data_IF_296620270581
#
_entry.id   IF_296620270581
#
_cell.length_a   1.000
_cell.length_b   1.000
_cell.length_c   1.000
_cell.angle_alpha   90.00
_cell.angle_beta   90.00
_cell.angle_gamma   90.00
#
_symmetry.space_group_name_H-M   'P 1'
#
loop_
_entity.id
_entity.type
_entity.pdbx_description
1 polymer ?
#
# COMPACT_ATOMS: atom_id res chain seq x y z
N UNK A 1 37.19 25.39 -9.89
CA UNK A 1 35.53 25.00 -10.02
C UNK A 1 34.83 24.42 -9.14
N UNK A 2 33.97 25.56 -7.83
CA UNK A 2 33.38 25.17 -7.09
C UNK A 2 32.14 24.23 -6.85
N UNK A 3 32.59 23.12 -7.41
CA UNK A 3 31.61 21.95 -7.05
C UNK A 3 30.12 22.31 -6.84
N UNK A 4 29.15 22.91 -7.86
CA UNK A 4 28.27 23.39 -7.01
C UNK A 4 26.84 22.21 -6.56
N UNK A 5 26.54 22.35 -5.11
CA UNK A 5 25.71 21.13 -5.60
C UNK A 5 24.39 20.65 -6.04
N UNK A 6 23.93 20.32 -5.88
CA UNK A 6 22.84 19.47 -6.92
C UNK A 6 21.99 20.54 -7.19
N UNK A 7 21.42 20.91 -8.62
CA UNK A 7 20.73 21.97 -8.79
C UNK A 7 19.24 22.44 -7.64
N UNK A 8 19.13 20.93 -7.73
CA UNK A 8 17.61 20.46 -6.54
C UNK A 8 17.99 19.67 -5.20
N UNK A 9 17.71 19.88 -4.09
CA UNK A 9 18.11 19.53 -3.14
C UNK A 9 16.65 18.14 -2.43
N UNK A 10 17.65 17.76 -1.56
CA UNK A 10 16.64 16.16 -1.30
C UNK A 10 14.97 17.09 -0.98
N UNK A 11 15.22 18.31 -0.63
CA UNK A 11 13.21 18.70 0.20
C UNK A 11 12.31 18.81 -0.98
N UNK A 12 13.32 19.38 -2.34
CA UNK A 12 12.45 19.10 -3.75
C UNK A 12 12.00 17.64 -4.29
N UNK A 13 13.02 17.23 -3.96
CA UNK A 13 12.18 15.64 -4.40
C UNK A 13 11.77 14.84 -3.89
N UNK A 14 11.93 14.93 -2.22
CA UNK A 14 10.65 14.48 -1.60
C UNK A 14 9.45 15.00 -2.21
N UNK A 15 9.52 16.47 -1.69
CA UNK A 15 8.14 17.43 -1.95
C UNK A 15 7.46 16.97 -3.50
N UNK A 16 8.11 16.57 -4.34
CA UNK A 16 7.40 16.06 -5.80
C UNK A 16 7.21 14.61 -5.85
N UNK A 17 8.10 13.74 -5.16
CA UNK A 17 7.61 12.25 -4.85
C UNK A 17 6.52 12.59 -4.20
N UNK A 18 6.17 12.99 -2.90
CA UNK A 18 4.70 12.69 -2.09
C UNK A 18 3.74 13.40 -2.39
N UNK A 19 3.72 14.59 -3.69
CA UNK A 19 2.79 15.21 -4.39
C UNK A 19 2.46 14.39 -5.34
N UNK A 20 3.36 13.82 -6.11
CA UNK A 20 3.04 13.08 -7.32
C UNK A 20 2.14 12.01 -6.88
N UNK A 21 3.23 10.52 -5.63
CA UNK A 21 2.90 9.56 -5.67
C UNK A 21 1.74 9.57 -4.44
N UNK A 22 1.73 10.33 -3.70
CA UNK A 22 1.08 10.09 -2.70
C UNK A 22 -0.21 11.14 -2.36
N UNK A 23 -0.07 11.83 -3.25
CA UNK A 23 -1.48 12.70 -3.36
C UNK A 23 -2.23 12.77 -4.77
N UNK A 24 -1.20 12.47 -5.64
CA UNK A 24 -1.69 11.91 -7.34
C UNK A 24 -1.44 13.00 -8.16
N UNK A 25 -1.00 14.07 -7.71
CA UNK A 25 -1.30 14.85 -8.74
C UNK A 25 -0.16 14.90 -9.96
N UNK A 26 -0.35 14.74 -11.53
CA UNK A 26 0.66 14.81 -12.25
C UNK A 26 1.32 15.54 -12.44
N UNK A 27 2.68 15.50 -13.18
CA UNK A 27 3.59 16.47 -13.15
C UNK A 27 3.53 17.61 -13.82
N UNK A 28 2.80 17.35 -15.02
CA UNK A 28 1.86 18.62 -16.07
C UNK A 28 1.31 19.50 -14.79
N UNK A 29 0.53 19.17 -14.37
CA UNK A 29 -0.36 20.08 -12.74
C UNK A 29 1.28 20.42 -11.86
N UNK A 30 1.81 19.70 -11.65
CA UNK A 30 2.77 20.50 -10.49
C UNK A 30 4.04 21.12 -10.99
N UNK A 31 4.13 20.95 -12.17
CA UNK A 31 4.80 22.18 -13.43
C UNK A 31 3.89 23.21 -13.21
N UNK A 32 2.74 23.18 -13.93
CA UNK A 32 1.72 24.74 -13.57
C UNK A 32 1.72 25.30 -12.33
N UNK A 33 0.92 24.39 -11.35
CA UNK A 33 1.59 25.07 -10.10
C UNK A 33 3.10 25.48 -9.44
N UNK A 34 4.20 24.78 -10.06
CA UNK A 34 5.12 25.50 -9.27
C UNK A 34 5.60 26.93 -9.94
N UNK A 35 5.10 26.54 -11.60
CA UNK A 35 5.21 28.07 -12.65
C UNK A 35 4.21 28.87 -12.00
N UNK A 36 3.15 29.33 -11.67
CA UNK A 36 3.01 29.57 -10.64
C UNK A 36 3.06 30.45 -9.02
N UNK A 37 3.97 29.60 -8.32
CA UNK A 37 4.28 29.59 -7.25
C UNK A 37 6.06 30.30 -7.86
N UNK A 38 6.32 30.83 -8.72
CA UNK A 38 7.47 31.36 -9.23
C UNK A 38 8.92 30.58 -9.08
N UNK A 39 8.45 29.07 -9.46
CA UNK A 39 9.51 28.09 -8.88
C UNK A 39 9.42 27.08 -9.93
N UNK A 40 9.44 27.71 -11.13
CA UNK A 40 9.40 26.85 -12.63
C UNK A 40 10.34 25.69 -12.64
N UNK A 41 9.85 23.90 -12.86
CA UNK A 41 10.46 23.01 -12.85
C UNK A 41 9.60 22.07 -13.81
N UNK A 42 10.22 22.14 -15.02
CA UNK A 42 9.33 21.06 -16.25
C UNK A 42 9.56 19.67 -15.52
N UNK A 43 8.39 19.35 -16.25
CA UNK A 43 7.80 17.98 -15.62
C UNK A 43 8.65 16.81 -16.49
N UNK A 44 9.15 16.77 -17.36
CA UNK A 44 10.15 15.90 -17.67
C UNK A 44 11.70 15.78 -16.73
N UNK A 45 12.12 17.24 -15.89
CA UNK A 45 13.31 17.22 -15.22
C UNK A 45 12.37 16.78 -14.00
N UNK A 46 11.27 16.97 -13.31
CA UNK A 46 10.75 16.44 -12.18
C UNK A 46 10.81 14.58 -12.76
N UNK A 47 10.39 14.69 -13.48
CA UNK A 47 10.67 12.59 -13.66
C UNK A 47 11.73 12.34 -13.79
N UNK A 48 13.04 12.93 -13.88
CA UNK A 48 14.18 12.05 -14.05
C UNK A 48 14.52 11.99 -12.87
N UNK A 49 14.29 13.47 -11.84
CA UNK A 49 14.68 13.30 -10.56
C UNK A 49 13.79 12.52 -9.54
N UNK A 50 12.83 12.01 -10.01
CA UNK A 50 11.81 10.77 -9.49
C UNK A 50 12.74 9.78 -9.85
N UNK A 51 13.05 9.28 -11.00
CA UNK A 51 13.52 8.20 -11.25
C UNK A 51 15.16 7.83 -10.63
N UNK A 52 15.66 8.76 -10.70
CA UNK A 52 17.17 8.73 -10.23
C UNK A 52 16.72 8.65 -7.89
N UNK A 53 15.99 9.30 -8.15
CA UNK A 53 15.56 8.96 -6.71
C UNK A 53 15.25 7.70 -6.43
N UNK A 54 14.62 7.20 -7.32
CA UNK A 54 13.75 5.46 -7.07
C UNK A 54 14.60 4.72 -6.79
N UNK A 55 16.11 5.35 -7.93
CA UNK A 55 17.54 3.92 -7.24
C UNK A 55 17.71 4.44 -6.02
N UNK A 56 18.39 5.06 -6.01
CA UNK A 56 18.83 5.53 -4.07
C UNK A 56 17.72 5.11 -3.48
N UNK A 57 16.72 4.74 -3.70
CA UNK A 57 15.76 4.81 -2.29
C UNK A 57 15.47 3.01 -2.43
N UNK A 58 15.92 1.99 -3.27
CA UNK A 58 15.89 1.41 -3.73
C UNK A 58 16.35 0.00 -2.62
N UNK A 59 17.69 0.16 -2.08
CA UNK A 59 17.87 -0.77 -0.98
C UNK A 59 16.64 -0.44 0.43
N UNK A 60 16.26 0.66 0.66
CA UNK A 60 15.13 0.94 1.38
C UNK A 60 14.18 -0.12 1.29
N UNK A 61 13.77 0.23 -0.10
CA UNK A 61 12.61 -1.07 -0.44
C UNK A 61 12.65 -1.96 -0.43
N UNK A 62 13.59 -2.60 -0.75
CA UNK A 62 14.19 -3.71 -0.77
C UNK A 62 13.84 -4.87 0.57
N UNK A 63 14.85 -3.74 1.33
CA UNK A 63 14.30 -4.02 3.28
C UNK A 63 12.81 -3.78 3.81
N UNK A 64 12.83 -3.28 3.56
CA UNK A 64 11.23 -2.99 3.80
C UNK A 64 10.03 -4.60 3.14
N UNK A 65 10.50 -4.68 1.93
CA UNK A 65 9.96 -6.52 1.41
C UNK A 65 10.30 -7.56 2.23
N UNK A 66 11.69 -7.47 2.72
CA UNK A 66 12.25 -8.07 3.48
C UNK A 66 11.64 -8.59 5.14
N UNK A 67 11.57 -6.86 5.42
CA UNK A 67 10.74 -7.04 6.95
C UNK A 67 9.52 -7.51 6.84
N UNK A 68 8.52 -7.00 6.10
CA UNK A 68 7.41 -7.28 5.58
C UNK A 68 6.78 -9.07 5.22
N UNK A 69 8.20 -9.34 4.73
CA UNK A 69 7.79 -10.75 4.52
C UNK A 69 7.69 -11.78 6.07
N UNK A 70 8.44 -11.00 7.13
CA UNK A 70 8.50 -11.70 8.35
C UNK A 70 7.66 -11.38 8.99
N UNK A 71 6.44 -10.59 8.69
CA UNK A 71 5.01 -9.96 9.75
C UNK A 71 4.40 -11.67 9.74
N UNK A 72 3.21 -11.57 10.74
CA UNK A 72 2.86 -13.12 11.01
C UNK A 72 0.98 -12.79 10.39
N UNK A 73 0.45 -11.20 9.90
CA UNK A 73 -0.61 -10.88 9.26
C UNK A 73 -0.26 -10.09 8.03
N UNK A 74 -0.75 -10.88 7.07
CA UNK A 74 -0.57 -10.31 5.62
C UNK A 74 -2.07 -10.12 4.88
N UNK A 75 -2.28 -9.15 3.98
CA UNK A 75 -3.97 -8.23 3.54
C UNK A 75 -3.31 -8.26 2.84
N UNK A 76 -3.83 -8.85 1.28
CA UNK A 76 -3.57 -8.66 0.06
C UNK A 76 -5.02 -8.36 -1.19
N UNK A 77 -5.06 -7.27 -1.81
CA UNK A 77 -5.82 -7.37 -2.86
C UNK A 77 -5.13 -6.52 -4.17
N UNK A 78 -6.16 -6.38 -5.44
CA UNK A 78 -5.43 -5.75 -6.13
C UNK A 78 -6.46 -4.91 -7.25
N UNK A 79 -5.92 -4.27 -7.40
CA UNK A 79 -7.00 -2.61 -8.36
C UNK A 79 -6.32 -2.80 -10.12
N UNK A 80 -7.40 -2.85 -10.75
CA UNK A 80 -6.65 -2.36 -12.37
C UNK A 80 -5.82 -1.03 -12.48
N UNK A 81 -5.16 -1.16 -13.17
CA UNK A 81 -3.75 -0.04 -13.64
C UNK A 81 -3.90 -0.37 -15.20
N UNK A 82 -2.79 0.95 -15.55
CA UNK A 82 -2.51 1.14 -16.97
C UNK A 82 -1.13 1.11 -17.22
N UNK A 83 -0.24 0.36 -17.95
CA UNK A 83 0.99 0.86 -17.66
C UNK A 83 0.91 0.40 -19.72
N UNK A 84 1.33 1.41 -20.46
CA UNK A 84 1.12 2.06 -21.60
C UNK A 84 2.61 1.09 -22.49
N UNK A 85 3.18 0.82 -22.28
CA UNK A 85 4.66 -0.08 -22.72
C UNK A 85 4.28 -1.77 -22.49
N UNK A 86 3.82 -2.02 -21.08
CA UNK A 86 3.19 -3.24 -21.01
C UNK A 86 2.12 -4.00 -21.85
N UNK A 87 1.15 -2.97 -22.35
CA UNK A 87 -0.01 -3.04 -22.78
C UNK A 87 0.10 -3.01 -24.09
N UNK A 88 1.04 -2.43 -25.00
CA UNK A 88 1.66 -2.34 -26.47
C UNK A 88 2.64 -4.02 -26.51
N UNK A 89 3.65 -4.25 -25.30
CA UNK A 89 4.10 -5.62 -25.43
C UNK A 89 3.16 -6.98 -25.70
N UNK A 90 1.78 -6.79 -24.63
CA UNK A 90 0.40 -7.84 -24.78
C UNK A 90 0.14 -7.32 -26.16
N UNK A 91 -0.59 -6.03 -27.25
CA UNK A 91 -0.89 -6.46 -28.44
C UNK A 91 -0.17 -6.82 -29.21
N UNK A 92 1.36 -6.82 -29.26
CA UNK A 92 2.62 -7.56 -30.71
C UNK A 92 2.32 -8.79 -30.47
N UNK A 93 2.44 -8.81 -28.50
CA UNK A 93 2.72 -10.74 -28.99
C UNK A 93 1.28 -11.19 -29.23
N UNK A 94 0.03 -10.81 -29.45
CA UNK A 94 -1.07 -11.22 -29.53
C UNK A 94 -1.54 -11.02 -30.96
N UNK A 95 -0.80 -10.05 -31.53
CA UNK A 95 -0.52 -10.16 -33.15
C UNK A 95 0.26 -10.91 -33.91
N UNK A 96 0.80 -11.40 -33.55
CA UNK A 96 2.31 -12.64 -34.26
C UNK A 96 1.83 -14.16 -33.68
N UNK A 97 1.19 -14.20 -32.63
CA UNK A 97 0.63 -15.65 -32.44
C UNK A 97 -0.67 -15.68 -33.55
N UNK A 98 0.04 -16.67 -34.57
CA UNK A 98 -1.35 -17.62 -35.14
C UNK A 98 -1.76 -18.35 -34.26
N UNK A 99 -2.84 -18.47 -35.10
CA UNK A 99 -4.10 -18.91 -34.52
C UNK A 99 -4.64 -19.97 -33.89
N UNK A 100 -3.11 -20.80 -33.65
CA UNK A 100 -3.31 -21.94 -32.73
C UNK A 100 -3.49 -21.58 -30.93
N UNK A 101 -4.05 -22.72 -30.31
CA UNK A 101 -5.45 -22.81 -29.14
C UNK A 101 -4.49 -22.39 -27.94
N UNK A 102 -2.89 -21.62 -28.11
CA UNK A 102 -2.47 -21.11 -26.67
C UNK A 102 -3.23 -20.60 -25.55
N UNK A 103 -2.80 -21.21 -24.45
CA UNK A 103 -4.12 -20.91 -23.02
C UNK A 103 -3.57 -19.62 -23.04
N UNK A 104 -4.64 -18.58 -22.81
CA UNK A 104 -4.66 -17.34 -23.37
C UNK A 104 -3.82 -16.12 -22.06
N UNK A 105 -2.82 -15.67 -22.85
CA UNK A 105 -1.95 -14.55 -22.39
C UNK A 105 -2.60 -13.70 -21.53
N UNK A 106 -2.96 -13.35 -20.36
CA UNK A 106 -3.11 -12.41 -19.49
C UNK A 106 -3.31 -10.91 -20.23
N UNK A 107 -4.27 -10.31 -20.01
CA UNK A 107 -4.86 -9.02 -20.46
C UNK A 107 -4.97 -7.80 -20.03
N UNK A 108 -4.51 -8.19 -18.72
CA UNK A 108 -5.21 -6.95 -17.26
C UNK A 108 -3.74 -6.54 -17.07
N UNK A 109 -3.64 -5.71 -16.33
CA UNK A 109 -2.62 -5.07 -15.62
C UNK A 109 -3.16 -4.22 -14.11
N UNK A 110 -2.35 -4.95 -13.42
CA UNK A 110 -3.21 -4.16 -12.10
C UNK A 110 -2.05 -3.83 -11.16
N UNK A 111 -2.54 -2.96 -10.10
CA UNK A 111 -1.59 -2.87 -9.27
C UNK A 111 -2.14 -3.59 -7.76
N UNK A 112 -1.18 -4.34 -7.11
CA UNK A 112 -1.50 -5.31 -6.04
C UNK A 112 -1.25 -4.28 -4.92
N UNK A 113 -1.75 -4.51 -3.89
CA UNK A 113 -2.11 -3.79 -2.54
C UNK A 113 -1.56 -4.96 -1.87
N UNK A 114 -0.12 -5.10 -0.79
CA UNK A 114 0.10 -6.21 0.10
C UNK A 114 0.09 -5.20 1.80
N UNK A 115 -0.59 -4.98 2.91
CA UNK A 115 -0.18 -4.65 3.65
C UNK A 115 0.52 -6.42 4.76
N UNK A 116 1.02 -5.88 5.50
CA UNK A 116 1.79 -6.33 6.89
C UNK A 116 1.49 -6.09 7.79
N UNK A 117 1.54 -6.84 9.15
CA UNK A 117 1.02 -5.78 10.49
C UNK A 117 1.94 -7.09 11.33
N UNK A 118 2.08 -6.29 11.91
CA UNK A 118 2.46 -6.81 13.61
C UNK A 118 1.58 -5.83 14.34
N UNK A 119 2.46 -6.14 15.77
CA UNK A 119 1.64 -5.36 17.12
C UNK A 119 1.78 -3.86 16.58
N UNK A 120 3.41 -3.29 16.08
CA UNK A 120 3.53 -2.62 16.59
C UNK A 120 3.80 -1.55 15.36
N UNK A 121 4.14 -2.07 14.41
CA UNK A 121 4.15 -1.71 12.87
C UNK A 121 2.97 -2.09 11.84
N UNK A 122 2.95 -1.11 10.90
CA UNK A 122 2.53 -2.03 9.41
C UNK A 122 3.10 -1.28 8.41
N UNK A 123 3.32 -2.59 7.54
CA UNK A 123 3.91 -2.42 6.30
C UNK A 123 3.08 -1.80 5.10
N UNK A 124 2.96 -1.57 3.76
CA UNK A 124 2.11 -1.24 2.86
C UNK A 124 2.86 -1.49 1.53
N UNK A 125 2.74 -2.28 0.64
CA UNK A 125 3.77 -2.47 -0.27
C UNK A 125 3.14 -2.65 -2.01
N UNK A 126 3.24 -1.74 -2.84
CA UNK A 126 2.61 -2.06 -3.93
C UNK A 126 3.34 -2.83 -5.09
N UNK A 127 2.69 -3.71 -5.89
CA UNK A 127 3.74 -3.82 -7.05
C UNK A 127 2.10 -3.59 -8.29
N UNK A 128 2.86 -3.13 -9.64
CA UNK A 128 2.12 -2.99 -10.14
C UNK A 128 2.54 -3.61 -11.67
N UNK A 129 1.95 -4.17 -12.59
CA UNK A 129 2.27 -5.44 -13.67
C UNK A 129 1.56 -6.46 -14.17
N UNK A 130 1.45 -7.37 -14.62
CA UNK A 130 0.58 -8.42 -14.83
C UNK A 130 -0.05 -9.33 -13.91
N UNK A 131 0.63 -9.61 -12.73
CA UNK A 131 0.43 -10.63 -11.53
C UNK A 131 -0.56 -10.10 -10.92
N UNK A 132 -1.20 -10.48 -10.39
CA UNK A 132 -2.50 -10.72 -9.32
C UNK A 132 -2.17 -10.92 -8.19
N UNK A 133 -2.83 -10.32 -7.22
CA UNK A 133 -2.48 -10.33 -5.63
C UNK A 133 -1.48 -11.31 -5.09
N UNK A 134 -1.96 -12.98 -5.37
CA UNK A 134 -1.89 -14.29 -4.51
C UNK A 134 -0.55 -13.91 -5.47
N UNK A 135 0.05 -13.85 -6.40
CA UNK A 135 1.62 -13.99 -7.40
C UNK A 135 2.05 -13.00 -6.78
N UNK A 136 1.85 -12.16 -6.27
CA UNK A 136 2.83 -10.66 -5.47
C UNK A 136 3.14 -11.14 -4.26
N UNK A 137 1.75 -11.83 -3.75
CA UNK A 137 2.26 -12.64 -2.52
C UNK A 137 3.35 -13.65 -1.79
N UNK A 138 2.57 -14.41 -3.61
CA UNK A 138 4.02 -15.62 -3.68
C UNK A 138 5.18 -14.78 -3.24
N UNK A 139 5.59 -13.85 -4.51
CA UNK A 139 6.58 -13.40 -4.28
C UNK A 139 7.65 -13.20 -2.90
N UNK A 140 6.96 -12.44 -2.44
CA UNK A 140 7.05 -11.30 -1.30
C UNK A 140 7.12 -12.63 0.01
N UNK A 141 6.59 -13.72 0.41
CA UNK A 141 6.43 -14.79 0.96
C UNK A 141 7.40 -15.69 0.83
N UNK A 142 8.67 -16.01 -0.06
CA UNK A 142 9.93 -16.23 -0.60
C UNK A 142 10.58 -15.66 0.01
N UNK A 143 10.55 -14.36 0.68
CA UNK A 143 11.76 -13.79 1.21
C UNK A 143 11.64 -14.37 2.68
N UNK A 144 10.73 -14.76 3.09
CA UNK A 144 10.27 -15.56 4.66
C UNK A 144 10.99 -16.04 5.10
N UNK A 145 11.65 -16.17 6.13
CA UNK A 145 12.69 -17.41 6.53
C UNK A 145 11.67 -18.83 6.77
N UNK A 146 12.32 -19.98 6.68
CA UNK A 146 11.56 -21.10 6.55
C UNK A 146 11.34 -21.76 7.59
N UNK A 147 12.40 -20.91 9.04
CA UNK A 147 11.57 -21.71 10.17
C UNK A 147 10.44 -20.81 11.11
N UNK A 148 9.53 -19.65 10.13
CA UNK A 148 8.75 -19.11 10.53
C UNK A 148 7.56 -20.20 10.05
N UNK A 149 6.79 -19.63 11.21
CA UNK A 149 5.12 -20.53 11.09
C UNK A 149 4.39 -19.53 9.81
N UNK A 150 3.86 -20.41 8.96
CA UNK A 150 2.66 -19.33 7.90
C UNK A 150 2.36 -18.60 7.90
N UNK A 151 1.99 -17.66 8.08
CA UNK A 151 1.64 -16.02 7.79
C UNK A 151 0.18 -16.12 7.56
N UNK A 152 -0.64 -15.54 8.21
CA UNK A 152 -2.02 -15.70 8.49
C UNK A 152 -2.66 -14.45 7.24
N UNK A 153 -2.88 -14.81 6.10
CA UNK A 153 -3.56 -14.11 5.02
C UNK A 153 -4.60 -13.77 5.07
N UNK A 154 -5.38 -12.37 5.23
CA UNK A 154 -6.59 -12.06 5.06
C UNK A 154 -6.88 -11.24 3.11
N UNK A 155 -7.91 -11.88 2.82
CA UNK A 155 -8.01 -11.27 1.29
C UNK A 155 -9.87 -11.65 0.79
N UNK A 156 -9.90 -10.89 0.10
CA UNK A 156 -11.03 -11.22 -0.25
C UNK A 156 -11.35 -12.93 -0.77
N UNK A 157 -12.73 -13.05 -1.33
CA UNK A 157 -12.86 -14.48 -1.60
C UNK A 157 -12.59 -14.81 -2.77
N UNK A 158 -11.73 -13.94 -3.85
CA UNK A 158 -11.34 -14.75 -4.98
C UNK A 158 -10.30 -15.28 -5.08
N UNK A 159 -9.89 -16.60 -5.77
CA UNK A 159 -9.06 -17.68 -5.72
C UNK A 159 -7.58 -16.95 -6.47
N UNK A 160 -7.88 -15.75 -7.34
CA UNK A 160 -6.43 -15.14 -7.55
C UNK A 160 -5.82 -14.19 -7.11
N UNK A 161 -6.64 -14.12 -5.22
CA UNK A 161 -6.25 -13.39 -4.31
C UNK A 161 -5.05 -14.16 -3.27
N UNK A 162 -5.08 -15.89 -3.39
CA UNK A 162 -4.13 -16.37 -2.90
C UNK A 162 -2.61 -17.14 -3.51
N UNK A 163 -1.73 -17.08 -2.81
CA UNK A 163 -0.62 -17.42 -3.49
C UNK A 163 -0.34 -19.02 -3.71
N UNK A 164 -0.27 -19.39 -4.90
CA UNK A 164 0.10 -20.74 -5.20
C UNK A 164 1.09 -21.91 -4.73
N UNK A 165 2.52 -21.11 -4.45
CA UNK A 165 3.88 -21.53 -3.94
C UNK A 165 3.63 -22.02 -2.13
N UNK A 166 3.13 -20.16 -1.55
CA UNK A 166 3.35 -20.27 -0.53
C UNK A 166 2.26 -20.64 0.38
N UNK A 167 3.05 -21.24 1.65
CA UNK A 167 1.26 -22.04 2.62
C UNK A 167 1.15 -20.50 3.61
N UNK A 168 -0.15 -20.03 3.70
CA UNK A 168 -0.84 -19.31 3.95
C UNK A 168 -1.64 -19.94 5.53
N UNK A 169 -2.15 -18.94 6.51
CA UNK A 169 -3.54 -19.51 7.26
C UNK A 169 -4.35 -18.43 6.78
N UNK A 170 -5.38 -19.02 5.42
CA UNK A 170 -6.53 -18.20 4.99
C UNK A 170 -7.66 -17.86 5.89
N UNK A 171 -7.77 -16.65 5.50
CA UNK A 171 -9.19 -15.50 6.35
C UNK A 171 -9.93 -15.27 4.97
N UNK A 172 -11.16 -15.05 4.95
CA UNK A 172 -11.54 -14.22 3.81
C UNK A 172 -12.52 -13.11 4.77
N UNK A 173 -12.70 -12.06 3.78
CA UNK A 173 -13.18 -11.01 4.42
C UNK A 173 -15.03 -11.22 4.48
N UNK A 174 -15.12 -10.49 5.74
CA UNK A 174 -17.06 -11.14 5.79
C UNK A 174 -17.03 -9.40 5.31
N UNK A 175 -17.02 -8.43 5.46
CA UNK A 175 -17.82 -6.99 4.65
C UNK A 175 -17.91 -7.60 3.09
N UNK A 176 -17.05 -8.32 2.58
CA UNK A 176 -17.33 -8.39 1.34
C UNK A 176 -18.44 -9.88 0.92
N UNK A 177 -18.59 -10.31 1.75
CA UNK A 177 -19.10 -11.59 2.20
C UNK A 177 -20.73 -11.04 2.29
N UNK A 178 -21.20 -9.98 3.12
CA UNK A 178 -21.82 -9.46 4.08
C UNK A 178 -22.37 -8.43 2.64
N UNK A 179 -21.45 -7.91 1.60
CA UNK A 179 -21.83 -6.70 0.71
C UNK A 179 -22.70 -8.00 -0.31
N UNK A 180 -22.79 -9.07 -0.54
CA UNK A 180 -23.81 -9.75 -1.53
C UNK A 180 -25.01 -9.52 -0.98
N UNK A 181 -25.34 -9.74 -0.38
CA UNK A 181 -26.66 -9.86 1.11
C UNK A 181 -27.44 -8.68 0.35
N UNK A 182 -26.27 -7.48 0.92
CA UNK A 182 -26.46 -6.25 0.89
C UNK A 182 -26.90 -5.77 -0.28
N UNK A 183 -26.45 -6.15 -1.36
CA UNK A 183 -26.72 -6.06 -2.79
C UNK A 183 -28.05 -6.65 -3.50
N UNK A 184 -28.94 -7.28 -2.48
CA UNK A 184 -29.71 -8.14 -3.23
C UNK A 184 -30.80 -7.79 -1.95
N UNK A 185 -30.49 -7.14 -1.36
CA UNK A 185 -31.99 -6.95 0.04
C UNK A 185 -32.91 -6.42 -0.44
N UNK A 186 -33.09 -5.25 -1.94
CA UNK A 186 -35.03 -5.12 -1.61
C UNK A 186 -35.37 -6.20 -2.02
N UNK A 187 -34.93 -7.62 -2.83
CA UNK A 187 -35.26 -8.56 -4.04
C UNK A 187 -35.66 -9.53 -2.32
N UNK A 188 -34.70 -9.60 -1.48
CA UNK A 188 -35.29 -10.80 -0.21
C UNK A 188 -34.76 -9.43 0.85
N UNK A 189 -35.92 -9.00 1.46
CA UNK A 189 -35.54 -8.11 2.15
C UNK A 189 -35.35 -8.66 3.93
N UNK A 190 -36.33 -9.61 4.25
CA UNK A 190 -36.10 -10.61 5.24
C UNK A 190 -35.03 -11.67 5.54
N UNK A 191 -34.73 -12.26 4.91
CA UNK A 191 -33.06 -13.39 4.59
C UNK A 191 -32.04 -12.05 5.00
N UNK A 192 -32.06 -11.17 3.54
CA UNK A 192 -30.72 -10.55 4.00
C UNK A 192 -30.57 -9.40 5.11
N UNK A 193 -32.06 -9.37 5.49
CA UNK A 193 -32.01 -8.53 6.68
C UNK A 193 -31.25 -9.06 7.87
N UNK A 194 -31.65 -10.31 8.07
CA UNK A 194 -31.28 -11.16 8.97
C UNK A 194 -29.99 -11.09 9.28
N UNK A 195 -29.42 -11.40 7.68
CA UNK A 195 -27.75 -12.08 7.49
C UNK A 195 -26.77 -10.92 7.67
N UNK A 196 -27.26 -9.70 7.56
CA UNK A 196 -26.59 -7.84 7.93
C UNK A 196 -26.68 -7.77 8.92
N UNK A 197 -27.61 -8.27 9.54
CA UNK A 197 -27.70 -7.95 11.19
C UNK A 197 -26.62 -8.70 11.36
N UNK A 198 -26.66 -9.83 11.72
CA UNK A 198 -26.17 -10.74 12.34
C UNK A 198 -24.33 -10.73 12.17
N UNK A 199 -24.09 -10.52 11.05
CA UNK A 199 -22.69 -9.86 10.79
C UNK A 199 -22.42 -8.56 11.55
N UNK A 200 -23.42 -7.78 11.58
CA UNK A 200 -23.32 -6.32 12.06
C UNK A 200 -23.37 -6.44 13.76
N UNK A 201 -24.23 -7.52 14.45
CA UNK A 201 -23.66 -8.36 15.87
C UNK A 201 -22.52 -8.71 15.73
N UNK A 202 -21.94 -9.71 15.32
CA UNK A 202 -20.08 -9.87 15.37
C UNK A 202 -19.34 -8.29 15.54
N UNK A 203 -19.56 -7.40 14.26
CA UNK A 203 -18.36 -6.32 13.95
C UNK A 203 -19.17 -5.56 15.40
N UNK A 204 -19.92 -5.23 15.84
CA UNK A 204 -19.95 -4.56 17.12
C UNK A 204 -18.87 -5.22 18.38
N UNK A 205 -19.05 -6.75 18.56
CA UNK A 205 -18.04 -7.04 19.18
C UNK A 205 -17.07 -6.84 19.06
N UNK A 206 -16.47 -6.90 17.70
CA UNK A 206 -14.81 -6.53 17.28
C UNK A 206 -15.17 -5.02 17.75
N UNK A 207 -15.62 -4.11 17.83
CA UNK A 207 -15.60 -2.85 18.35
C UNK A 207 -15.36 -2.96 19.76
N UNK A 208 -16.15 -3.76 20.29
CA UNK A 208 -15.98 -3.64 21.97
C UNK A 208 -14.41 -4.09 22.56
N UNK A 209 -13.50 -4.96 21.48
CA UNK A 209 -12.76 -5.56 21.75
C UNK A 209 -11.15 -4.60 21.39
N UNK A 210 -11.74 -4.39 19.69
CA UNK A 210 -10.85 -2.62 20.25
C UNK A 210 -10.90 -1.23 20.86
N UNK A 211 -12.39 -1.06 21.16
CA UNK A 211 -11.93 0.31 22.57
C UNK A 211 -11.50 -0.13 23.53
N UNK A 212 -11.66 -1.65 24.23
CA UNK A 212 -10.90 -2.59 25.41
C UNK A 212 -9.86 -2.41 24.98
N UNK A 213 -8.73 -2.35 24.00
CA UNK A 213 -7.61 -2.33 23.68
C UNK A 213 -7.31 -4.53 23.94
N UNK A 214 -8.21 -5.27 23.61
CA UNK A 214 -8.23 -6.76 24.02
C UNK A 214 -6.46 -7.46 23.47
N UNK A 215 -5.63 -8.08 24.16
CA UNK A 215 -5.09 -8.72 23.21
C UNK A 215 -5.48 -9.83 22.62
N UNK A 216 -4.70 -10.04 21.77
CA UNK A 216 -5.45 -11.00 20.54
C UNK A 216 -5.80 -12.68 20.81
N UNK A 217 -5.59 -12.86 21.89
CA UNK A 217 -5.98 -14.13 22.58
C UNK A 217 -7.17 -13.55 23.50
N UNK A 218 -7.63 -13.04 24.61
CA UNK A 218 -8.78 -11.78 25.12
C UNK A 218 -10.12 -11.92 24.14
N UNK A 219 -9.73 -11.08 22.91
CA UNK A 219 -10.19 -10.91 21.79
C UNK A 219 -11.04 -12.09 20.84
N UNK A 220 -10.00 -13.19 21.07
CA UNK A 220 -10.63 -14.73 20.47
C UNK A 220 -11.41 -15.08 21.37
N UNK A 221 -11.57 -15.28 22.76
CA UNK A 221 -12.55 -15.36 23.84
C UNK A 221 -13.55 -14.79 23.78
N UNK A 222 -13.20 -13.12 23.63
CA UNK A 222 -14.52 -12.33 23.46
C UNK A 222 -15.35 -12.98 22.35
N UNK A 223 -14.70 -13.28 21.32
CA UNK A 223 -15.49 -13.65 19.88
C UNK A 223 -16.30 -14.99 20.12
N UNK A 224 -15.26 -16.31 20.43
CA UNK A 224 -15.77 -17.64 21.09
C UNK A 224 -16.83 -17.24 21.80
N UNK A 225 -17.31 -16.29 23.03
CA UNK A 225 -18.28 -16.36 23.69
C UNK A 225 -19.56 -15.80 23.11
N UNK A 226 -19.01 -14.69 22.44
CA UNK A 226 -20.82 -13.90 22.15
C UNK A 226 -20.67 -13.98 20.69
N UNK A 227 -19.17 -14.15 19.52
CA UNK A 227 -20.02 -14.40 18.27
C UNK A 227 -20.21 -15.46 17.27
N UNK A 228 -19.63 -16.67 18.30
CA UNK A 228 -19.43 -17.51 17.75
C UNK A 228 -21.00 -18.62 17.97
N UNK A 229 -21.66 -18.16 19.04
CA UNK A 229 -23.15 -18.63 19.10
C UNK A 229 -23.79 -18.10 18.07
N UNK A 230 -24.01 -16.38 17.24
CA UNK A 230 -24.46 -15.52 16.57
C UNK A 230 -23.96 -16.81 14.85
N UNK A 231 -22.83 -16.84 14.87
CA UNK A 231 -22.28 -17.25 13.67
C UNK A 231 -22.82 -18.87 13.52
N UNK A 232 -22.93 -19.78 14.33
CA UNK A 232 -23.64 -20.64 14.81
C UNK A 232 -24.75 -20.74 14.02
N UNK A 233 -25.44 -19.63 14.74
CA UNK A 233 -27.18 -19.71 14.16
C UNK A 233 -27.46 -19.44 12.81
N UNK A 234 -26.62 -18.36 12.54
CA UNK A 234 -26.42 -17.69 11.10
C UNK A 234 -26.13 -19.54 9.72
N UNK A 235 -25.30 -20.42 10.49
CA UNK A 235 -24.62 -21.56 9.50
C UNK A 235 -25.92 -22.22 8.96
N UNK A 236 -26.15 -22.35 10.91
CA UNK A 236 -27.43 -23.76 10.57
C UNK A 236 -28.92 -22.91 9.50
N UNK A 237 -29.33 -21.70 10.15
CA UNK A 237 -30.46 -20.75 8.79
C UNK A 237 -29.38 -21.01 7.23
N UNK A 238 -28.73 -20.70 7.30
CA UNK A 238 -28.31 -20.75 6.00
C UNK A 238 -28.01 -22.10 5.11
N UNK A 239 -27.66 -23.40 6.02
CA UNK A 239 -28.36 -24.12 5.49
C UNK A 239 -29.34 -24.92 5.35
N UNK A 240 -30.59 -24.30 6.35
CA UNK A 240 -31.82 -24.88 5.77
C UNK A 240 -32.60 -23.98 4.91
N UNK A 241 -32.02 -22.92 4.66
CA UNK A 241 -32.64 -22.19 3.38
C UNK A 241 -32.27 -22.96 2.29
N UNK A 242 -31.20 -23.71 1.97
CA UNK A 242 -30.58 -24.86 0.63
C UNK A 242 -31.34 -25.75 0.56
N UNK A 243 -31.21 -26.89 1.84
CA UNK A 243 -31.57 -28.16 2.18
C UNK A 243 -33.37 -28.00 2.03
N UNK A 244 -34.28 -27.34 2.66
CA UNK A 244 -35.49 -27.12 2.66
C UNK A 244 -36.09 -26.75 0.89
N UNK A 245 -35.28 -26.52 -0.13
CA UNK A 245 -35.83 -26.36 -1.18
C UNK A 245 -36.39 -24.89 -0.64
N UNK A 246 -36.49 -23.94 0.17
CA UNK A 246 -36.92 -22.44 0.56
C UNK A 246 -36.44 -21.21 0.01
N UNK A 247 -35.27 -21.73 -0.87
CA UNK A 247 -34.47 -20.59 -1.70
C UNK A 247 -34.34 -21.38 -3.11
N UNK A 248 -34.57 -20.85 -4.28
CA UNK A 248 -34.26 -21.43 -5.26
C UNK A 248 -32.60 -20.97 -5.47
N UNK A 249 -31.81 -22.32 -6.08
CA UNK A 249 -30.08 -22.43 -5.77
C UNK A 249 -29.75 -21.48 -6.75
N UNK A 250 -30.33 -20.84 -7.68
CA UNK A 250 -29.68 -20.26 -8.99
C UNK A 250 -30.46 -18.83 -8.39
N UNK A 251 -30.66 -18.48 -7.82
CA UNK A 251 -31.25 -17.06 -7.24
C UNK A 251 -30.21 -16.12 -6.62
N UNK A 252 -30.45 -15.24 -6.65
CA UNK A 252 -28.94 -14.25 -6.04
C UNK A 252 -28.93 -14.47 -4.54
N UNK A 253 -30.33 -14.97 -3.87
CA UNK A 253 -30.07 -15.43 -2.57
C UNK A 253 -29.51 -16.83 -2.32
N UNK A 254 -29.90 -17.55 -3.07
CA UNK A 254 -29.33 -18.70 -3.22
C UNK A 254 -27.99 -18.91 -3.57
N UNK A 255 -27.24 -18.18 -4.74
CA UNK A 255 -26.12 -18.21 -5.16
C UNK A 255 -25.46 -17.39 -3.32
N UNK A 256 -25.50 -16.16 -3.00
CA UNK A 256 -24.90 -15.77 -1.30
C UNK A 256 -25.05 -16.47 -0.62
N UNK A 257 -26.11 -17.03 -0.16
CA UNK A 257 -25.95 -18.89 0.66
C UNK A 257 -24.63 -19.67 0.52
N UNK A 258 -24.88 -20.09 -0.69
CA UNK A 258 -24.06 -21.44 -1.02
C UNK A 258 -22.39 -20.23 -0.92
N UNK A 259 -22.15 -19.05 -1.49
CA UNK A 259 -20.80 -18.68 -1.11
C UNK A 259 -20.42 -18.25 0.00
N UNK A 260 -20.94 -17.73 0.90
CA UNK A 260 -20.77 -17.92 2.33
C UNK A 260 -20.81 -19.16 3.22
N UNK A 261 -21.01 -20.21 2.84
CA UNK A 261 -21.07 -21.82 3.74
C UNK A 261 -19.96 -22.22 2.92
N UNK A 262 -19.79 -21.95 1.69
CA UNK A 262 -18.41 -22.55 0.69
C UNK A 262 -17.05 -21.91 1.68
N UNK A 263 -17.41 -20.83 1.97
CA UNK A 263 -15.70 -19.77 2.32
C UNK A 263 -16.23 -19.75 4.16
N UNK A 264 -16.69 -20.84 4.72
CA UNK A 264 -17.07 -20.78 6.24
C UNK A 264 -16.38 -20.91 6.83
N UNK A 265 -15.59 -21.37 6.77
CA UNK A 265 -14.00 -22.31 7.39
C UNK A 265 -12.91 -20.63 7.54
N UNK A 266 -12.84 -20.29 6.27
CA UNK A 266 -11.99 -18.96 5.88
C UNK A 266 -12.67 -17.37 6.86
N UNK A 267 -14.01 -17.04 6.43
CA UNK A 267 -14.50 -16.21 7.12
C UNK A 267 -15.32 -16.29 8.71
N UNK A 268 -14.75 -18.08 9.32
CA UNK A 268 -14.87 -17.95 10.82
C UNK A 268 -13.58 -18.07 11.37
N UNK A 269 -12.32 -17.71 10.80
CA UNK A 269 -10.76 -18.24 11.16
C UNK A 269 -10.49 -17.19 12.36
N UNK A 270 -11.57 -15.80 12.92
CA UNK A 270 -11.66 -15.52 14.03
C UNK A 270 -12.01 -15.73 14.96
N UNK A 271 -12.79 -16.82 14.75
CA UNK A 271 -13.33 -17.96 16.05
C UNK A 271 -11.85 -18.85 16.54
N UNK A 272 -10.96 -18.79 16.22
CA UNK A 272 -10.00 -20.02 15.92
C UNK A 272 -8.23 -19.63 15.98
N UNK A 273 -7.96 -18.54 15.35
CA UNK A 273 -6.83 -18.09 15.86
C UNK A 273 -6.99 -17.14 16.40
N UNK A 274 -5.88 -16.52 17.67
CA UNK A 274 -5.84 -15.14 18.08
C UNK A 274 -5.29 -13.87 16.67
N UNK A 275 -5.43 -12.66 16.91
CA UNK A 275 -5.43 -11.66 15.91
C UNK A 275 -5.96 -11.73 14.62
N UNK A 276 -6.89 -12.98 14.44
CA UNK A 276 -7.30 -13.01 13.13
C UNK A 276 -8.44 -12.05 12.62
N UNK A 277 -8.00 -11.21 11.55
CA UNK A 277 -9.22 -9.59 11.71
C UNK A 277 -10.18 -10.05 10.86
N UNK A 278 -11.62 -9.22 10.97
CA UNK A 278 -12.67 -9.88 9.91
C UNK A 278 -12.92 -9.81 8.81
N UNK A 279 -12.15 -8.60 8.35
CA UNK A 279 -11.89 -7.92 7.19
C UNK A 279 -10.41 -7.06 6.66
N UNK A 280 -10.75 -6.56 5.09
CA UNK A 280 -9.63 -6.02 4.32
C UNK A 280 -9.85 -5.03 4.43
N UNK A 281 -10.26 -4.02 5.53
CA UNK A 281 -10.54 -2.46 5.03
C UNK A 281 -9.23 -2.01 4.95
N UNK A 282 -8.10 -2.44 5.73
CA UNK A 282 -6.81 -2.15 5.70
C UNK A 282 -5.93 -1.66 4.44
N UNK A 283 -6.16 -2.79 4.17
CA UNK A 283 -5.69 -2.90 2.49
C UNK A 283 -6.58 -2.32 1.61
N UNK A 284 -7.68 -2.09 1.06
CA UNK A 284 -8.81 -1.47 0.77
C UNK A 284 -8.50 -0.32 0.72
N UNK A 285 -8.15 0.39 2.23
CA UNK A 285 -7.64 1.51 2.07
C UNK A 285 -6.18 2.43 1.60
N UNK A 286 -5.51 1.53 1.85
CA UNK A 286 -3.97 1.67 1.64
C UNK A 286 -4.10 1.37 -0.33
N UNK A 287 -5.30 0.68 -0.64
CA UNK A 287 -5.00 0.90 -2.42
C UNK A 287 -5.94 2.20 -2.55
N UNK A 288 -6.30 3.28 -2.36
CA UNK A 288 -7.02 4.29 -2.61
C UNK A 288 -5.63 5.25 -2.94
N UNK A 289 -4.33 5.08 -2.75
CA UNK A 289 -3.34 5.64 -2.78
C UNK A 289 -3.37 5.76 -4.42
N UNK A 290 -3.45 4.21 -4.59
CA UNK A 290 -3.48 4.12 -6.08
C UNK A 290 -4.33 4.48 -7.11
N UNK A 291 -5.17 4.59 -6.44
CA UNK A 291 -6.58 4.62 -7.46
C UNK A 291 -6.59 6.10 -7.47
N UNK A 292 -6.38 6.79 -6.82
CA UNK A 292 -6.11 8.16 -6.66
C UNK A 292 -5.35 8.61 -7.85
N UNK A 293 -3.96 8.00 -7.61
CA UNK A 293 -2.62 8.05 -9.08
C UNK A 293 -3.59 7.68 -10.04
N UNK A 294 -4.07 6.60 -10.11
CA UNK A 294 -4.79 6.24 -11.37
C UNK A 294 -5.81 7.09 -12.11
N UNK A 295 -6.33 7.27 -10.95
CA UNK A 295 -8.11 8.39 -11.76
C UNK A 295 -7.16 9.71 -12.24
N UNK A 296 -6.06 10.52 -11.47
CA UNK A 296 -5.47 12.01 -11.89
C UNK A 296 -4.50 11.74 -13.22
N UNK A 297 -3.25 10.33 -12.87
CA UNK A 297 -2.45 10.25 -14.18
C UNK A 297 -2.58 9.68 -15.02
N UNK A 298 -3.75 8.77 -15.08
CA UNK A 298 -4.53 7.95 -15.80
C UNK A 298 -3.73 6.67 -16.01
N UNK A 299 -2.28 6.94 -16.32
CA UNK A 299 -1.46 5.80 -16.86
C UNK A 299 -0.32 5.48 -16.01
N UNK A 300 1.07 4.67 -16.39
CA UNK A 300 2.44 4.65 -16.56
C UNK A 300 2.75 4.60 -17.80
N UNK A 301 3.47 5.26 -18.04
CA UNK A 301 4.16 5.46 -19.50
C UNK A 301 5.00 4.01 -19.63
N UNK A 302 5.92 3.60 -18.79
CA UNK A 302 7.17 2.20 -18.83
C UNK A 302 6.46 1.59 -17.56
N UNK A 303 6.98 0.32 -17.52
CA UNK A 303 7.21 -0.55 -16.68
C UNK A 303 8.41 -0.04 -15.57
N UNK A 304 9.26 0.45 -15.49
CA UNK A 304 10.29 1.14 -14.97
C UNK A 304 9.41 2.32 -13.64
N UNK A 305 8.56 2.92 -14.87
CA UNK A 305 8.05 4.39 -13.96
C UNK A 305 6.74 3.83 -12.94
N UNK A 306 6.77 2.75 -13.42
CA UNK A 306 5.21 2.21 -12.81
C UNK A 306 6.09 1.44 -11.33
N UNK A 307 7.40 0.99 -11.30
CA UNK A 307 7.82 0.15 -10.27
C UNK A 307 8.84 1.20 -9.43
N UNK A 308 8.71 2.78 -9.86
CA UNK A 308 9.18 4.05 -9.11
C UNK A 308 8.07 4.50 -8.18
N UNK A 309 6.57 4.24 -8.95
CA UNK A 309 5.44 4.37 -8.25
C UNK A 309 5.37 3.60 -6.95
N UNK A 310 5.83 2.26 -7.31
CA UNK A 310 5.48 1.35 -6.52
C UNK A 310 5.96 1.50 -4.99
N UNK A 311 7.49 1.81 -5.50
CA UNK A 311 8.20 2.71 -4.27
C UNK A 311 7.80 3.42 -3.40
N UNK A 312 7.53 4.48 -4.32
CA UNK A 312 7.27 6.14 -3.13
C UNK A 312 5.56 5.81 -2.56
N UNK A 313 4.84 5.34 -3.46
CA UNK A 313 3.51 5.14 -2.28
C UNK A 313 3.77 3.56 -1.29
N UNK A 314 4.76 2.74 -1.59
CA UNK A 314 5.01 1.84 -0.57
C UNK A 314 5.67 2.28 0.85
N UNK A 315 6.49 3.12 0.16
CA UNK A 315 7.60 4.21 1.40
C UNK A 315 6.11 5.23 2.03
N UNK A 316 5.46 5.98 1.12
CA UNK A 316 5.13 6.70 1.80
C UNK A 316 3.47 6.61 2.84
N UNK A 317 3.23 5.35 2.20
CA UNK A 317 1.96 4.84 2.85
C UNK A 317 2.31 4.19 4.11
N UNK A 318 3.61 3.26 4.18
CA UNK A 318 4.17 2.46 5.59
C UNK A 318 4.18 3.95 6.20
N UNK A 319 4.47 5.06 6.28
CA UNK A 319 4.84 6.25 7.14
C UNK A 319 3.59 6.35 7.13
N UNK A 320 2.57 6.56 6.63
CA UNK A 320 0.93 6.96 6.81
C UNK A 320 0.17 6.51 8.30
N UNK A 321 0.14 5.08 7.58
CA UNK A 321 0.18 3.72 8.53
C UNK A 321 0.14 3.80 9.83
N UNK A 322 1.55 4.52 10.17
CA UNK A 322 2.23 4.57 11.01
C UNK A 322 2.63 5.61 12.08
N UNK A 323 1.96 6.60 11.58
CA UNK A 323 1.40 7.67 11.98
C UNK A 323 2.98 8.71 11.74
N UNK A 324 3.80 8.00 10.76
CA UNK A 324 4.87 9.25 10.37
C UNK A 324 4.76 10.52 9.46
N UNK A 325 5.99 10.98 9.54
CA UNK A 325 5.86 12.43 8.41
C UNK A 325 6.45 11.99 7.40
N UNK A 326 5.86 11.53 6.46
CA UNK A 326 5.87 11.01 5.01
C UNK A 326 7.05 11.87 4.22
N UNK A 327 6.72 13.22 3.97
CA UNK A 327 8.14 14.08 3.85
C UNK A 327 9.43 14.16 4.41
N UNK A 328 8.96 14.39 5.70
CA UNK A 328 10.09 14.42 6.27
C UNK A 328 10.99 13.18 6.51
N UNK A 329 10.26 11.97 6.57
CA UNK A 329 11.24 10.45 6.36
C UNK A 329 11.72 10.44 4.60
N UNK A 330 10.98 10.84 3.86
CA UNK A 330 12.12 10.88 2.20
C UNK A 330 13.09 12.27 2.40
N UNK A 331 12.71 13.09 2.89
CA UNK A 331 13.99 14.07 2.90
C UNK A 331 15.11 13.36 3.86
N UNK A 332 14.56 12.80 4.53
CA UNK A 332 15.95 12.09 5.68
C UNK A 332 16.76 11.10 4.57
N UNK A 333 15.96 10.09 4.27
CA UNK A 333 16.78 9.07 2.95
C UNK A 333 17.25 9.75 2.13
N UNK A 334 16.48 10.61 1.46
CA UNK A 334 17.26 11.19 0.10
C UNK A 334 18.51 12.71 0.78
N UNK A 335 18.65 12.52 1.74
CA UNK A 335 20.07 13.42 2.12
C UNK A 335 21.15 12.51 2.50
N UNK A 336 20.94 10.61 2.88
CA UNK A 336 21.61 9.82 3.24
C UNK A 336 21.68 8.94 2.69
N UNK A 337 21.65 8.86 0.97
CA UNK A 337 21.51 7.79 0.26
C UNK A 337 22.93 7.12 0.06
N UNK A 338 23.91 7.17 0.76
CA UNK A 338 25.03 6.54 0.73
C UNK A 338 25.11 5.60 2.02
N UNK A 339 24.49 6.14 2.93
CA UNK A 339 24.18 5.23 4.08
C UNK A 339 23.31 4.31 4.29
N UNK A 340 22.38 4.30 3.13
CA UNK A 340 21.19 3.59 2.82
C UNK A 340 21.73 2.30 1.71
N UNK A 341 22.54 2.29 1.36
CA UNK A 341 23.20 1.18 0.54
C UNK A 341 23.72 0.45 1.44
N UNK A 342 24.98 1.21 2.77
CA UNK A 342 25.43 0.18 3.68
C UNK A 342 24.64 -0.65 4.70
N UNK A 343 23.54 0.02 5.15
CA UNK A 343 22.29 -0.34 6.30
C UNK A 343 20.82 0.19 6.05
N UNK A 344 20.40 -0.53 5.04
CA UNK A 344 19.20 -0.20 4.82
C UNK A 344 17.86 -0.42 6.17
N UNK A 345 18.44 -1.30 6.97
CA UNK A 345 17.66 -1.39 7.72
C UNK A 345 17.73 -0.57 8.76
N UNK A 346 18.47 0.26 8.96
CA UNK A 346 18.56 1.37 10.30
C UNK A 346 18.26 2.45 9.67
N UNK A 347 17.19 2.74 8.46
CA UNK A 347 16.67 3.36 7.94
C UNK A 347 14.91 3.62 7.50
N UNK A 348 14.48 2.71 8.08
CA UNK A 348 13.50 1.91 8.29
C UNK A 348 11.37 3.34 8.75
N UNK A 349 10.91 3.25 8.62
CA UNK A 349 10.12 4.43 8.87
C UNK A 349 10.57 4.41 10.49
N UNK A 350 9.96 3.86 11.27
CA UNK A 350 10.01 3.33 12.68
C UNK A 350 11.10 3.43 13.66
N UNK A 351 12.74 3.65 12.91
CA UNK A 351 13.96 3.77 13.37
C UNK A 351 14.36 4.78 12.85
N UNK A 352 14.26 5.73 11.77
CA UNK A 352 15.46 6.51 11.05
C UNK A 352 15.36 7.54 12.07
N UNK A 353 14.67 8.31 12.68
CA UNK A 353 14.95 9.21 13.89
C UNK A 353 16.42 8.75 14.59
N UNK A 354 16.30 7.94 15.10
CA UNK A 354 17.50 7.60 16.49
C UNK A 354 18.72 7.41 15.23
N UNK A 355 18.65 6.47 13.74
CA UNK A 355 19.63 6.83 13.17
C UNK A 355 20.12 8.63 12.59
N UNK A 356 19.04 9.43 12.48
CA UNK A 356 19.85 10.25 12.66
C UNK A 356 20.77 11.17 13.82
N UNK A 357 19.51 10.85 15.05
CA UNK A 357 20.47 11.47 15.88
C UNK A 357 21.55 10.58 16.37
N UNK A 358 21.78 9.58 15.87
CA UNK A 358 23.12 8.89 16.31
C UNK A 358 23.90 8.98 15.58
N UNK A 359 23.83 10.17 14.09
CA UNK A 359 24.69 10.25 13.17
C UNK A 359 25.24 11.70 12.97
N UNK A 360 26.64 11.31 13.04
CA UNK A 360 27.22 13.20 13.74
C UNK A 360 26.95 14.07 12.46
N UNK A 361 26.34 15.08 12.22
CA UNK A 361 26.70 16.42 11.16
C UNK A 361 27.41 16.39 10.23
N UNK A 362 26.97 16.28 8.81
CA UNK A 362 28.40 16.56 7.98
C UNK A 362 29.31 16.75 8.49
N UNK A 363 30.48 16.75 7.98
CA UNK A 363 31.91 18.04 8.66
C UNK A 363 31.70 18.79 6.92
N UNK A 364 30.95 20.04 7.60
CA UNK A 364 31.66 20.97 6.64
C UNK A 364 32.82 20.97 6.06
N UNK A 365 33.56 21.32 4.89
CA UNK A 365 34.35 21.31 4.56
C UNK A 365 34.71 22.64 5.28
N UNK A 366 36.02 22.63 5.99
CA UNK A 366 36.59 23.75 6.60
C UNK A 366 36.57 25.02 5.59
N UNK A 367 35.89 25.99 6.15
CA UNK A 367 35.79 27.12 5.04
C UNK A 367 37.61 27.36 5.36
N UNK A 368 38.18 27.59 4.08
CA UNK A 368 39.40 27.34 4.13
C UNK A 368 39.57 29.82 4.18
N UNK A 369 40.33 30.33 5.72
CA UNK A 369 40.48 31.45 6.06
C UNK A 369 40.93 31.92 4.42
N UNK A 370 40.27 32.53 3.95
CA UNK A 370 41.05 33.71 2.66
C UNK A 370 41.50 35.09 3.92
N UNK A 371 42.66 34.38 4.16
CA UNK A 371 43.88 35.52 4.47
C UNK A 371 43.50 37.14 3.73
N UNK A 372 42.89 37.69 4.38
CA UNK A 372 43.42 39.49 4.25
C UNK A 372 43.96 39.96 2.82
N UNK A 373 42.54 40.36 2.06
CA UNK A 373 42.86 41.53 0.91
C UNK A 373 42.31 42.40 1.61
N UNK A 374 42.98 43.29 2.18
CA UNK A 374 42.44 45.06 2.41
C UNK A 374 42.02 45.80 1.30
N UNK A 375 41.00 45.97 1.07
CA UNK A 375 40.30 47.09 -0.12
C UNK A 375 40.49 48.44 0.51
N UNK A 376 41.31 49.53 -0.20
CA UNK A 376 41.53 50.71 0.35
C UNK A 376 39.85 51.61 0.58
N UNK A 377 39.78 52.15 0.90
CA UNK A 377 38.65 53.07 1.16
C UNK A 377 38.73 54.27 0.59
N UNK A 378 37.71 54.42 -0.07
CA UNK A 378 37.22 55.40 -1.31
C UNK A 378 36.12 56.72 -0.56
N UNK A 379 36.03 57.62 -0.40
CA UNK A 379 35.87 58.50 0.42
C UNK A 379 34.39 58.61 0.20
N UNK A 380 33.45 59.45 1.59
CA UNK A 380 31.87 59.71 1.08
C UNK A 380 31.61 60.70 0.50
N UNK A 381 30.64 60.10 -0.25
CA UNK A 381 29.49 60.86 -0.75
C UNK A 381 28.27 61.31 0.02
N UNK A 382 28.20 62.03 0.05
CA UNK A 382 27.18 63.03 0.61
C UNK A 382 26.02 62.56 0.12
N UNK A 383 24.59 62.35 0.75
CA UNK A 383 23.29 63.55 0.12
C UNK A 383 22.60 63.52 -0.67
N UNK A 384 21.24 62.84 -0.70
CA UNK A 384 20.26 63.30 -1.02
C UNK A 384 18.68 62.40 -0.25
N UNK A 385 18.00 62.70 0.67
CA UNK A 385 16.67 63.01 1.03
C UNK A 385 15.92 63.24 -0.30
N UNK A 386 14.87 61.80 -1.04
CA UNK A 386 13.63 62.70 -1.03
C UNK A 386 12.69 61.59 -0.81
N UNK A 387 11.56 62.19 -0.37
CA UNK A 387 10.14 61.51 -0.05
C UNK A 387 9.65 60.99 -1.93
N UNK A 388 8.73 59.73 -1.55
CA UNK A 388 7.28 60.02 -1.62
C UNK A 388 7.34 58.22 -1.81
#
# INVERSE_FOLDING_TARGET
EEALGPKYDATAVAGIGLLHFGNGIPYKRLEQLQRDMGVPLPASDQAELIKKAGQDLLPVFNELKRVGAQDDLVYNDDTGNRVLSLLRKQREAKASSDKGKGKGKRKGVFTTGIVTTTQDRKIALYFTGAKHAGENLDDLLRLREQNREPAMQMSDGLDRNAPAGAKTVEGKCLTHTRRQFADIIANFPEECGRVVEDIGKVYHVDGLAKERNLSPEDRLFLHQEKSAPIMEGLRRWLVDQLLDDKVEPNSGLGKACAYMLRLWEKLTLFLRKPGAPLDTNIVERALKVAIRYRKNSLFFQTESGAAGGDLFMSLIETCWLNGINAFAYLVALLSNTARLAERPSDWMPWNYQATLAATPPPVEPAAEQVSGVSCPRGPPSSGLVAQL
#
